data_IF_326860053047
#
_entry.id   IF_326860053047
#
_cell.length_a   1.000
_cell.length_b   1.000
_cell.length_c   1.000
_cell.angle_alpha   90.00
_cell.angle_beta   90.00
_cell.angle_gamma   90.00
#
_symmetry.space_group_name_H-M   'P 1'
#
loop_
_entity.id
_entity.type
_entity.pdbx_description
1 polymer ?
#
# COMPACT_ATOMS: atom_id res chain seq x y z
N UNK A 1 -24.04 -12.56 -7.18
CA UNK A 1 -23.14 -13.01 -6.15
C UNK A 1 -22.52 -13.98 -6.93
N UNK A 2 -21.35 -13.79 -6.01
CA UNK A 2 -20.20 -14.88 -6.31
C UNK A 2 -20.12 -15.95 -5.83
N UNK A 3 -19.63 -17.12 -5.81
CA UNK A 3 -19.95 -18.54 -5.38
C UNK A 3 -18.80 -18.37 -4.01
N UNK A 4 -18.77 -19.26 -3.29
CA UNK A 4 -17.63 -19.56 -2.52
C UNK A 4 -17.00 -21.25 -3.26
N UNK A 5 -15.98 -21.61 -3.53
CA UNK A 5 -15.51 -21.92 -4.12
C UNK A 5 -14.09 -22.53 -3.42
N UNK A 6 -14.22 -23.82 -2.94
CA UNK A 6 -12.89 -24.35 -2.57
C UNK A 6 -11.25 -23.59 -3.29
N UNK A 7 -10.52 -23.19 -2.56
CA UNK A 7 -8.95 -23.53 -3.71
C UNK A 7 -8.69 -24.35 -4.46
N UNK A 8 -7.94 -23.99 -5.47
CA UNK A 8 -8.00 -25.42 -6.23
C UNK A 8 -6.38 -25.83 -5.07
N UNK A 9 -6.43 -27.07 -5.21
CA UNK A 9 -5.75 -28.00 -4.36
C UNK A 9 -4.23 -27.93 -4.82
N UNK A 10 -3.67 -27.89 -6.10
CA UNK A 10 -2.86 -28.04 -6.89
C UNK A 10 -1.92 -26.66 -6.34
N UNK A 11 -3.06 -25.30 -6.52
CA UNK A 11 -2.65 -24.21 -6.35
C UNK A 11 -2.33 -23.71 -4.74
N UNK A 12 -2.94 -24.72 -3.76
CA UNK A 12 -3.29 -24.27 -2.59
C UNK A 12 -1.63 -24.97 -1.82
N UNK A 13 -1.04 -25.86 -3.11
CA UNK A 13 -0.07 -26.44 -2.36
C UNK A 13 1.23 -25.97 -2.53
N UNK A 14 1.18 -25.28 -4.17
CA UNK A 14 2.09 -24.58 -4.59
C UNK A 14 2.14 -23.60 -3.63
N UNK A 15 1.39 -22.32 -3.58
CA UNK A 15 1.22 -21.47 -2.66
C UNK A 15 1.77 -21.66 -0.74
N UNK A 16 1.18 -22.80 -0.22
CA UNK A 16 1.92 -23.31 1.36
C UNK A 16 3.26 -23.98 0.82
N UNK A 17 3.46 -24.32 -0.17
CA UNK A 17 5.46 -24.34 -0.15
C UNK A 17 5.91 -23.42 -0.28
N UNK A 18 5.31 -22.31 -1.26
CA UNK A 18 6.41 -20.82 -1.40
C UNK A 18 6.12 -20.04 0.30
N UNK A 19 4.78 -20.50 0.92
CA UNK A 19 4.83 -19.28 2.15
C UNK A 19 6.05 -20.17 3.06
N UNK A 20 6.06 -21.75 3.35
CA UNK A 20 6.88 -22.29 3.84
C UNK A 20 8.69 -21.81 3.30
N UNK A 21 8.66 -22.13 2.08
CA UNK A 21 10.01 -21.68 1.60
C UNK A 21 10.37 -19.97 2.18
N UNK A 22 9.59 -19.27 2.40
CA UNK A 22 9.48 -17.72 2.87
C UNK A 22 9.46 -17.69 5.02
N UNK A 23 9.28 -19.07 5.33
CA UNK A 23 9.32 -19.34 6.77
C UNK A 23 7.95 -18.66 6.91
N UNK A 24 7.00 -18.08 6.67
CA UNK A 24 5.99 -17.71 7.04
C UNK A 24 4.62 -18.25 7.95
N UNK A 25 4.85 -18.03 9.16
CA UNK A 25 4.12 -19.69 10.44
C UNK A 25 2.84 -19.03 9.98
N UNK A 26 2.01 -18.06 9.68
CA UNK A 26 0.54 -18.19 9.41
C UNK A 26 0.52 -17.40 8.92
N UNK A 27 -1.03 -17.58 7.05
CA UNK A 27 -1.13 -17.00 6.05
C UNK A 27 -2.49 -17.33 5.99
N UNK A 28 -3.51 -16.16 5.60
CA UNK A 28 -4.47 -16.26 4.86
C UNK A 28 -4.54 -15.13 3.51
N UNK A 29 -5.20 -15.93 2.50
CA UNK A 29 -5.39 -15.36 1.28
C UNK A 29 -6.57 -15.83 0.71
N UNK A 30 -7.53 -14.31 1.04
CA UNK A 30 -8.84 -13.94 -0.04
C UNK A 30 -8.59 -13.84 -1.24
N UNK A 31 -9.31 -14.21 -2.16
CA UNK A 31 -9.82 -13.77 -3.88
C UNK A 31 -10.66 -13.79 -4.00
N UNK A 32 -11.29 -12.92 -4.82
CA UNK A 32 -11.76 -13.18 -5.48
C UNK A 32 -11.87 -12.46 -7.25
N UNK A 33 -12.61 -13.47 -7.80
CA UNK A 33 -12.69 -12.79 -9.20
C UNK A 33 -14.02 -13.35 -9.71
N UNK A 34 -14.08 -13.02 -11.02
CA UNK A 34 -15.65 -12.96 -11.90
C UNK A 34 -16.72 -14.70 -11.51
N UNK A 35 -17.50 -14.32 -10.77
CA UNK A 35 -18.36 -15.06 -10.14
C UNK A 35 -18.33 -16.21 -9.39
N UNK A 36 -16.90 -16.29 -8.67
CA UNK A 36 -16.30 -16.93 -7.39
C UNK A 36 -15.34 -16.38 -6.61
N UNK A 37 -15.43 -16.98 -5.30
CA UNK A 37 -14.49 -16.39 -4.50
C UNK A 37 -13.87 -17.56 -3.67
N UNK A 38 -12.40 -17.16 -2.93
CA UNK A 38 -11.90 -18.51 -2.20
C UNK A 38 -11.29 -17.65 -0.80
N UNK A 39 -11.06 -18.56 0.11
CA UNK A 39 -10.15 -18.50 1.06
C UNK A 39 -8.97 -19.69 0.91
N UNK A 40 -7.94 -19.29 1.18
CA UNK A 40 -7.00 -20.49 1.91
C UNK A 40 -6.30 -20.05 2.87
N UNK A 41 -6.24 -21.18 4.16
CA UNK A 41 -5.71 -20.73 4.94
C UNK A 41 -4.71 -21.70 5.90
N UNK A 42 -3.61 -21.35 6.27
CA UNK A 42 -2.46 -22.03 6.12
C UNK A 42 -1.72 -21.73 7.05
N UNK A 43 -1.10 -22.59 8.29
CA UNK A 43 0.40 -22.84 9.26
C UNK A 43 -1.10 -22.48 10.66
N UNK A 44 -0.20 -21.61 11.52
CA UNK A 44 -0.37 -21.25 12.44
C UNK A 44 -0.53 -20.02 13.15
N UNK A 45 -1.14 -19.14 14.30
CA UNK A 45 -1.25 -17.82 14.86
C UNK A 45 -0.26 -17.48 15.77
N UNK A 46 0.18 -18.62 16.24
CA UNK A 46 0.57 -18.64 17.39
C UNK A 46 1.88 -19.61 17.85
N UNK A 47 2.87 -19.27 18.51
CA UNK A 47 3.65 -20.69 19.31
C UNK A 47 2.48 -21.50 19.53
N UNK A 48 1.91 -21.45 20.36
CA UNK A 48 1.03 -22.99 21.02
C UNK A 48 0.65 -23.41 20.04
N UNK A 49 1.12 -23.33 18.58
CA UNK A 49 0.05 -24.00 17.22
C UNK A 49 -1.20 -24.18 16.85
N UNK A 50 -1.64 -23.20 17.04
CA UNK A 50 -3.22 -22.74 16.94
C UNK A 50 -3.51 -22.33 15.31
N UNK A 51 -3.91 -22.98 14.36
CA UNK A 51 -4.28 -23.01 13.19
C UNK A 51 -4.72 -21.79 12.89
N UNK A 52 -4.71 -21.38 12.24
CA UNK A 52 -5.11 -20.36 10.89
C UNK A 52 -6.42 -20.69 10.92
N UNK A 53 -7.49 -19.50 11.06
CA UNK A 53 -8.76 -20.36 10.65
C UNK A 53 -9.52 -19.17 10.17
N UNK A 54 -11.05 -18.74 9.82
CA UNK A 54 -11.62 -17.66 8.87
C UNK A 54 -11.87 -16.75 9.87
N UNK A 55 -11.65 -16.86 11.57
CA UNK A 55 -11.84 -15.54 12.61
C UNK A 55 -10.57 -15.58 13.05
N UNK A 56 -9.28 -15.75 12.50
CA UNK A 56 -8.29 -15.68 13.21
C UNK A 56 -8.03 -13.94 12.59
N UNK A 57 -7.73 -13.21 13.71
CA UNK A 57 -6.98 -11.53 13.39
C UNK A 57 -6.09 -11.60 12.80
N UNK A 58 -5.79 -10.48 11.82
CA UNK A 58 -4.12 -10.12 11.32
C UNK A 58 -4.47 -8.62 11.28
N UNK A 59 -3.37 -7.94 11.54
CA UNK A 59 -3.11 -6.31 11.25
C UNK A 59 -3.17 -6.13 10.07
N UNK A 60 -3.43 -5.46 9.09
CA UNK A 60 -3.29 -5.45 7.68
C UNK A 60 -2.09 -3.94 7.46
N UNK A 61 -1.53 -3.41 8.43
CA UNK A 61 -1.06 -2.04 8.70
C UNK A 61 -1.68 -1.58 7.49
N UNK A 62 -0.43 -0.59 6.82
CA UNK A 62 -0.75 0.38 5.27
C UNK A 62 -2.29 0.23 4.75
N UNK A 63 -2.21 -1.04 4.20
CA UNK A 63 -3.55 -1.82 3.94
C UNK A 63 -4.87 -0.71 4.43
N UNK A 64 -4.69 -0.06 5.70
CA UNK A 64 -5.19 0.39 6.58
C UNK A 64 -5.90 1.42 6.16
N UNK A 65 -5.04 2.41 5.20
CA UNK A 65 -5.51 3.39 4.18
C UNK A 65 -6.46 3.47 3.37
N UNK A 66 -6.84 1.86 2.72
CA UNK A 66 -7.75 1.98 1.90
C UNK A 66 -9.53 2.19 2.52
N UNK A 67 -9.50 1.88 3.98
CA UNK A 67 -11.09 2.26 4.96
C UNK A 67 -10.35 3.46 4.77
N UNK A 68 -9.84 4.72 5.58
CA UNK A 68 -9.59 6.04 5.74
C UNK A 68 -9.93 6.83 4.32
N UNK A 69 -9.47 6.23 2.82
CA UNK A 69 -9.83 6.95 1.81
C UNK A 69 -10.85 6.34 1.04
N UNK A 70 -11.47 5.30 1.61
CA UNK A 70 -13.10 5.40 1.27
C UNK A 70 -13.92 6.00 2.24
N UNK A 71 -13.64 5.92 3.82
CA UNK A 71 -14.48 6.85 4.37
C UNK A 71 -14.41 8.41 4.27
N UNK A 72 -13.16 8.62 3.33
CA UNK A 72 -13.40 10.08 3.35
C UNK A 72 -14.01 10.74 2.24
N UNK A 73 -13.78 9.55 0.75
CA UNK A 73 -14.55 9.80 -0.26
C UNK A 73 -16.01 8.96 -0.19
N UNK A 74 -16.48 8.44 0.60
CA UNK A 74 -17.77 8.56 0.89
C UNK A 74 -18.50 9.65 1.67
N UNK A 75 -17.88 10.57 2.25
CA UNK A 75 -18.06 11.96 2.99
C UNK A 75 -18.36 13.13 1.92
N UNK A 76 -16.95 12.68 1.09
CA UNK A 76 -17.16 13.42 -0.26
C UNK A 76 -18.89 13.16 -1.17
N UNK A 77 -18.71 12.19 -1.34
CA UNK A 77 -19.86 11.70 -2.19
C UNK A 77 -21.39 12.29 -1.32
N UNK A 78 -21.24 12.30 -0.04
CA UNK A 78 -22.04 12.75 0.80
C UNK A 78 -22.19 14.24 0.43
N UNK A 79 -21.39 14.82 -0.07
CA UNK A 79 -21.14 16.60 0.46
C UNK A 79 -20.72 16.80 1.39
N UNK A 80 -20.56 16.26 2.39
CA UNK A 80 -19.73 17.17 3.73
C UNK A 80 -18.45 17.59 3.85
N UNK A 81 -17.75 17.27 2.73
CA UNK A 81 -16.69 17.46 2.28
C UNK A 81 -16.55 17.31 1.16
N UNK A 82 -15.27 18.71 1.24
CA UNK A 82 -14.80 19.08 -0.85
C UNK A 82 -13.25 18.18 -1.14
N UNK A 83 -13.07 17.65 -1.44
CA UNK A 83 -11.53 17.27 -1.42
C UNK A 83 -10.33 18.07 -2.39
N UNK A 84 -10.98 19.16 -2.85
CA UNK A 84 -10.19 20.29 -3.15
C UNK A 84 -10.02 21.25 -2.08
N UNK A 85 -10.76 21.64 -1.18
CA UNK A 85 -10.28 22.20 0.25
C UNK A 85 -9.13 22.10 0.82
N UNK A 86 -8.65 23.12 0.97
CA UNK A 86 -7.61 22.87 1.90
C UNK A 86 -7.93 22.15 3.48
N UNK A 87 -7.34 21.29 4.21
CA UNK A 87 -7.78 20.37 5.29
C UNK A 87 -7.92 21.78 6.51
N UNK A 88 -7.28 22.63 6.19
CA UNK A 88 -7.75 23.58 7.71
C UNK A 88 -9.01 24.16 7.37
N UNK A 89 -9.70 24.24 6.42
CA UNK A 89 -11.30 24.45 6.21
C UNK A 89 -11.75 24.00 6.83
N UNK A 90 -11.55 22.67 7.49
CA UNK A 90 -12.28 22.01 8.50
C UNK A 90 -11.55 21.45 9.91
N UNK A 91 -10.19 21.38 9.74
CA UNK A 91 -9.49 21.36 11.13
C UNK A 91 -9.05 22.55 11.36
N UNK A 92 -9.49 23.52 12.38
CA UNK A 92 -8.96 24.49 12.71
C UNK A 92 -8.07 24.72 13.61
N UNK A 93 -7.36 23.65 14.11
CA UNK A 93 -6.35 23.67 14.67
C UNK A 93 -4.75 22.96 14.28
N UNK A 94 -4.59 22.89 12.98
CA UNK A 94 -3.64 22.46 12.37
C UNK A 94 -2.94 23.46 11.91
N UNK A 95 -1.64 23.65 11.85
CA UNK A 95 -0.96 24.55 12.06
C UNK A 95 -0.48 25.03 10.36
N UNK A 96 -0.21 26.23 10.20
CA UNK A 96 -0.23 26.97 9.11
C UNK A 96 0.25 26.02 7.70
N UNK A 97 1.30 25.53 7.63
CA UNK A 97 2.01 25.08 6.61
C UNK A 97 1.26 23.89 6.36
N UNK A 98 0.63 23.15 7.17
CA UNK A 98 -0.06 21.56 6.96
C UNK A 98 -1.65 22.31 6.94
N UNK A 99 -2.11 23.20 7.14
CA UNK A 99 -3.60 23.26 7.18
C UNK A 99 -3.70 23.86 5.58
N UNK A 100 -2.90 24.52 4.77
CA UNK A 100 -3.04 24.44 3.85
C UNK A 100 -3.39 24.03 2.70
N UNK A 101 -2.67 22.35 3.14
CA UNK A 101 -2.68 21.30 1.77
C UNK A 101 -4.56 20.61 1.85
N UNK A 102 -4.21 20.75 0.15
CA UNK A 102 -5.65 20.06 0.30
C UNK A 102 -5.99 18.63 0.69
N UNK A 103 -7.33 18.06 0.63
CA UNK A 103 -7.58 16.84 1.28
C UNK A 103 -7.13 16.26 0.08
N UNK A 104 -7.25 16.09 -1.37
CA UNK A 104 -6.75 15.53 -2.12
C UNK A 104 -5.33 14.72 -2.33
N UNK A 105 -4.71 16.29 -2.30
CA UNK A 105 -3.30 16.10 -2.00
C UNK A 105 -2.87 14.91 -1.03
N UNK A 106 -3.56 15.38 0.19
CA UNK A 106 -3.15 14.27 1.56
C UNK A 106 -3.43 12.81 0.66
N UNK A 107 -4.70 12.28 0.46
CA UNK A 107 -5.35 11.36 -0.14
C UNK A 107 -4.24 10.91 -1.00
N UNK A 108 -3.47 11.49 -2.09
CA UNK A 108 -2.70 10.83 -2.97
C UNK A 108 -0.93 11.17 -2.63
N UNK A 109 -1.23 11.26 -1.59
CA UNK A 109 0.70 11.77 -1.04
C UNK A 109 1.64 12.60 -1.91
N UNK A 110 0.34 13.64 -2.69
CA UNK A 110 1.31 14.74 -3.30
C UNK A 110 1.33 15.89 -2.42
N UNK A 111 0.72 15.94 -1.22
CA UNK A 111 1.07 16.98 -0.32
C UNK A 111 2.14 17.78 0.02
N UNK A 112 3.56 17.32 -0.24
CA UNK A 112 4.96 17.49 0.13
C UNK A 112 5.05 17.75 1.77
N UNK A 113 4.04 16.90 2.59
CA UNK A 113 4.37 16.92 3.82
C UNK A 113 5.44 15.90 4.79
N UNK A 114 6.13 16.56 5.41
CA UNK A 114 7.08 15.19 5.79
C UNK A 114 6.70 13.95 6.73
N UNK A 115 7.31 12.92 6.29
CA UNK A 115 7.21 11.49 7.18
C UNK A 115 7.60 11.87 9.00
N UNK A 116 6.57 11.40 9.65
CA UNK A 116 6.90 12.06 10.89
C UNK A 116 7.44 10.66 11.65
N UNK A 117 7.27 9.46 11.09
CA UNK A 117 8.22 8.15 12.03
C UNK A 117 9.23 8.32 12.10
N UNK A 118 10.35 9.18 10.91
CA UNK A 118 11.68 9.22 10.96
C UNK A 118 12.24 10.47 11.54
N UNK A 119 11.16 11.10 12.39
CA UNK A 119 11.45 12.67 13.05
C UNK A 119 11.82 12.09 14.44
N UNK A 120 11.28 11.50 15.03
CA UNK A 120 11.92 11.10 16.02
C UNK A 120 12.05 9.14 15.89
N UNK A 121 12.53 8.91 15.90
CA UNK A 121 12.76 7.60 15.62
C UNK A 121 12.58 6.72 16.91
N UNK A 122 13.27 6.86 18.33
CA UNK A 122 13.34 6.16 19.12
C UNK A 122 12.66 7.02 20.43
N UNK A 123 11.29 7.89 19.74
CA UNK A 123 10.41 8.31 20.95
C UNK A 123 8.63 7.74 20.64
N UNK A 124 8.15 7.22 21.43
CA UNK A 124 6.85 6.84 21.50
C UNK A 124 5.60 8.01 20.56
N UNK A 125 5.49 7.46 19.60
CA UNK A 125 3.90 8.54 18.65
C UNK A 125 3.29 8.79 20.07
N UNK A 126 2.66 9.88 19.96
CA UNK A 126 2.12 10.80 20.57
C UNK A 126 0.25 10.38 20.11
N UNK A 127 -0.20 9.66 21.48
CA UNK A 127 -1.10 8.84 21.50
C UNK A 127 -2.42 10.25 20.88
N UNK A 128 -2.45 11.16 21.23
CA UNK A 128 -3.29 12.38 21.18
C UNK A 128 -3.09 13.66 20.06
N UNK A 129 -4.03 14.69 19.72
CA UNK A 129 -4.12 15.06 18.16
C UNK A 129 -2.90 16.20 19.21
N UNK A 130 -3.16 16.78 19.76
CA UNK A 130 -2.61 18.36 20.36
C UNK A 130 -0.82 18.09 20.19
N UNK A 131 -0.34 16.85 21.37
CA UNK A 131 0.78 16.21 21.10
C UNK A 131 1.71 16.29 20.00
N UNK A 132 0.81 15.18 18.93
CA UNK A 132 1.60 15.32 17.48
C UNK A 132 1.29 16.40 17.01
N UNK A 133 0.25 17.31 16.78
CA UNK A 133 1.08 18.70 16.43
C UNK A 133 1.68 19.35 16.78
N UNK A 134 2.44 19.44 18.21
CA UNK A 134 3.20 20.33 18.89
C UNK A 134 4.48 19.74 18.57
N UNK A 135 4.44 18.52 18.43
CA UNK A 135 5.55 17.82 18.11
C UNK A 135 6.49 17.48 16.70
N UNK A 136 4.90 17.67 15.45
CA UNK A 136 5.97 17.53 14.29
C UNK A 136 5.46 18.73 12.97
N UNK A 137 4.14 19.52 13.27
CA UNK A 137 3.72 20.47 12.28
C UNK A 137 4.75 22.08 12.18
N UNK A 138 6.05 21.72 13.05
CA UNK A 138 7.02 22.35 12.55
C UNK A 138 8.20 22.05 10.95
N UNK A 139 8.20 20.86 11.04
CA UNK A 139 8.60 20.21 9.85
C UNK A 139 8.42 20.49 8.75
N UNK A 140 9.83 21.28 8.15
CA UNK A 140 9.44 21.55 6.83
C UNK A 140 9.04 20.78 5.61
N UNK A 141 8.01 21.07 5.06
CA UNK A 141 7.99 20.34 3.81
C UNK A 141 8.77 19.93 2.86
N UNK A 142 8.64 18.41 2.20
CA UNK A 142 10.00 17.97 1.80
C UNK A 142 9.83 19.12 -0.09
N UNK A 143 8.63 19.48 -0.58
CA UNK A 143 8.46 19.82 -1.81
C UNK A 143 7.09 20.67 -1.77
N UNK A 144 6.78 21.47 -2.57
CA UNK A 144 5.10 22.41 -2.48
C UNK A 144 4.42 21.16 -3.16
N UNK A 145 3.07 21.58 -2.64
CA UNK A 145 1.77 20.82 -2.85
C UNK A 145 1.77 20.52 -4.63
N UNK A 146 1.51 19.31 -5.37
CA UNK A 146 1.64 18.96 -6.42
C UNK A 146 2.97 18.94 -7.01
N UNK A 147 3.73 19.41 -6.60
CA UNK A 147 5.30 19.68 -7.08
C UNK A 147 5.81 18.01 -7.49
N UNK A 148 6.00 17.35 -6.35
CA UNK A 148 5.75 15.72 -6.52
C UNK A 148 5.37 14.81 -5.44
N UNK A 149 5.29 13.51 -5.46
CA UNK A 149 5.37 12.84 -5.26
C UNK A 149 5.95 11.90 -3.83
N UNK A 150 5.57 11.99 -2.27
CA UNK A 150 6.22 11.21 -1.41
C UNK A 150 5.19 10.54 -0.34
N UNK A 151 5.08 9.23 -0.32
CA UNK A 151 4.64 8.35 0.87
C UNK A 151 4.86 8.92 2.03
N UNK A 152 3.69 8.75 2.72
CA UNK A 152 4.10 9.64 4.12
C UNK A 152 2.63 9.19 5.17
N UNK A 153 3.06 8.45 6.25
CA UNK A 153 2.36 8.47 7.27
C UNK A 153 1.01 9.79 7.73
N UNK A 154 1.79 10.69 7.86
CA UNK A 154 1.46 11.96 7.97
C UNK A 154 0.07 12.46 7.76
N UNK A 155 0.33 12.26 6.18
CA UNK A 155 -1.14 12.48 5.53
C UNK A 155 -2.44 11.85 6.07
N UNK A 156 -2.29 10.43 6.04
CA UNK A 156 -3.43 9.54 6.83
C UNK A 156 -3.88 9.81 7.97
N UNK A 157 -2.93 9.88 8.63
CA UNK A 157 -3.12 10.62 10.71
C UNK A 157 -4.16 11.49 9.93
N UNK A 158 -3.68 12.81 9.35
CA UNK A 158 -4.42 13.74 9.29
C UNK A 158 -5.68 13.63 8.49
N UNK A 159 -5.80 12.81 7.79
CA UNK A 159 -7.05 12.07 7.00
C UNK A 159 -8.38 11.65 8.21
N UNK A 160 -7.57 10.68 8.88
CA UNK A 160 -8.35 10.01 9.97
C UNK A 160 -8.84 11.30 11.06
N UNK A 161 -7.87 12.25 11.67
CA UNK A 161 -8.53 13.32 12.57
C UNK A 161 -9.61 13.86 11.64
N UNK A 162 -9.70 14.30 10.56
CA UNK A 162 -10.82 15.07 10.08
C UNK A 162 -12.20 14.24 9.75
N UNK A 163 -11.51 12.50 9.30
CA UNK A 163 -12.74 11.70 9.58
C UNK A 163 -13.34 12.04 10.69
N UNK A 164 -12.66 11.88 12.16
CA UNK A 164 -13.39 11.91 13.27
C UNK A 164 -13.78 12.98 13.30
N UNK A 165 -13.62 14.23 13.17
CA UNK A 165 -14.30 15.56 13.43
C UNK A 165 -15.45 15.52 12.75
N UNK A 166 -15.55 15.12 11.45
CA UNK A 166 -16.27 15.38 10.58
C UNK A 166 -18.15 14.33 10.83
N UNK A 167 -17.60 13.35 11.54
CA UNK A 167 -18.56 12.60 12.73
C UNK A 167 -18.85 12.63 13.57
N UNK A 168 -18.15 13.68 14.41
CA UNK A 168 -18.29 13.82 15.69
C UNK A 168 -18.19 13.01 16.63
N UNK A 169 -17.15 11.96 15.99
CA UNK A 169 -17.16 10.50 17.04
C UNK A 169 -15.11 10.87 17.13
N UNK A 170 -15.14 9.75 17.87
CA UNK A 170 -13.42 9.06 17.06
C UNK A 170 -13.79 8.45 15.68
N UNK A 171 -12.47 7.98 15.05
CA UNK A 171 -11.72 7.41 14.10
C UNK A 171 -12.87 6.68 13.83
N UNK A 172 -12.29 5.76 15.04
CA UNK A 172 -12.59 4.31 15.13
C UNK A 172 -14.34 3.26 15.15
N UNK A 173 -15.40 4.97 15.17
CA UNK A 173 -16.66 4.85 15.62
C UNK A 173 -16.76 5.05 14.01
N UNK A 174 -16.29 6.18 13.30
CA UNK A 174 -16.48 6.09 12.16
C UNK A 174 -16.55 5.10 11.58
N UNK A 175 -15.30 4.70 11.25
CA UNK A 175 -14.93 3.16 10.55
C UNK A 175 -16.12 1.80 10.72
N UNK A 176 -16.48 1.84 11.97
CA UNK A 176 -17.41 1.12 12.33
C UNK A 176 -18.44 1.03 11.58
N UNK A 177 -18.77 2.34 11.83
CA UNK A 177 -20.41 2.62 10.76
C UNK A 177 -19.87 1.85 8.83
N UNK A 178 -18.66 2.14 8.61
CA UNK A 178 -18.10 1.38 7.49
C UNK A 178 -18.06 -0.02 7.45
N UNK A 179 -17.89 -0.79 8.45
CA UNK A 179 -17.64 -1.97 8.28
C UNK A 179 -19.28 -2.89 8.97
N UNK A 180 -20.03 -1.95 9.22
CA UNK A 180 -21.55 -2.45 9.49
C UNK A 180 -22.60 -2.56 8.13
N UNK A 181 -22.00 -1.34 6.74
CA UNK A 181 -22.66 -1.22 5.77
C UNK A 181 -21.82 -2.23 5.07
N UNK A 182 -21.31 -2.73 5.35
CA UNK A 182 -20.48 -3.89 4.66
C UNK A 182 -20.42 -5.24 5.00
N UNK A 183 -21.82 -5.36 6.37
CA UNK A 183 -21.74 -6.60 7.24
C UNK A 183 -21.15 -7.07 7.73
N UNK A 184 -19.49 -6.55 7.61
CA UNK A 184 -18.79 -7.26 8.14
C UNK A 184 -18.19 -7.45 9.58
N UNK A 185 -18.73 -8.53 10.33
CA UNK A 185 -17.76 -8.46 11.76
C UNK A 185 -16.39 -9.11 11.72
N UNK A 186 -15.81 -8.91 10.45
CA UNK A 186 -14.80 -9.32 10.15
C UNK A 186 -13.45 -8.22 10.26
N UNK A 187 -13.98 -6.92 10.70
CA UNK A 187 -12.98 -5.94 10.52
C UNK A 187 -13.23 -4.91 11.88
N UNK A 188 -12.05 -4.75 12.37
CA UNK A 188 -12.19 -3.64 13.23
C UNK A 188 -10.75 -3.30 13.47
N UNK A 189 -10.83 -1.73 14.16
CA UNK A 189 -10.13 -0.68 14.39
C UNK A 189 -9.49 -1.34 15.46
N UNK A 190 -8.04 -1.48 15.38
CA UNK A 190 -7.24 -1.88 16.54
C UNK A 190 -5.76 -2.10 16.25
N UNK A 191 -5.12 -1.17 16.77
CA UNK A 191 -2.90 -1.56 16.70
C UNK A 191 -2.64 -3.24 17.19
N UNK A 192 -1.71 -3.35 16.91
CA UNK A 192 -0.85 -4.70 17.27
C UNK A 192 -0.35 -4.39 18.58
N UNK A 193 -0.60 -4.93 19.54
CA UNK A 193 -0.31 -4.45 20.57
C UNK A 193 1.14 -4.04 21.21
N UNK A 194 1.69 -2.92 21.48
CA UNK A 194 3.41 -3.04 21.71
C UNK A 194 3.95 -3.61 23.24
N UNK A 195 2.94 -4.71 22.89
CA UNK A 195 3.52 -5.91 24.18
C UNK A 195 5.09 -6.03 23.34
N UNK A 196 5.97 -5.45 23.78
CA UNK A 196 7.58 -6.03 23.68
C UNK A 196 7.33 -7.16 24.86
N UNK A 197 7.78 -8.04 23.37
CA UNK A 197 8.66 -9.21 23.79
C UNK A 197 8.11 -10.34 24.62
N UNK A 198 7.66 -11.25 23.94
CA UNK A 198 7.96 -12.85 24.43
C UNK A 198 8.87 -12.56 23.36
N UNK A 199 10.51 -12.91 24.01
CA UNK A 199 11.57 -13.37 23.13
C UNK A 199 12.02 -12.69 21.54
N UNK A 200 13.13 -12.44 21.29
CA UNK A 200 13.49 -11.97 20.18
C UNK A 200 13.08 -13.46 19.59
N UNK A 201 13.02 -14.55 19.41
CA UNK A 201 12.87 -15.84 18.52
C UNK A 201 11.44 -16.17 18.54
N UNK A 202 10.25 -15.10 19.40
CA UNK A 202 9.14 -15.58 19.03
C UNK A 202 8.40 -14.92 17.30
N UNK A 203 8.45 -15.96 16.45
CA UNK A 203 8.14 -15.18 15.46
C UNK A 203 6.51 -15.33 15.33
N UNK A 204 5.96 -14.93 16.09
CA UNK A 204 4.36 -14.97 16.44
C UNK A 204 4.13 -13.45 16.67
N UNK A 205 3.38 -12.90 16.19
CA UNK A 205 3.00 -11.35 16.66
C UNK A 205 2.14 -11.35 17.95
N UNK A 206 2.12 -9.92 18.51
CA UNK A 206 1.36 -9.84 19.53
C UNK A 206 0.24 -9.56 19.60
N UNK A 207 -0.89 -9.81 20.58
CA UNK A 207 -2.14 -9.65 20.37
C UNK A 207 -2.35 -8.42 19.98
N UNK A 208 -3.74 -8.44 19.52
CA UNK A 208 -4.32 -7.18 18.80
C UNK A 208 -5.12 -6.76 19.93
N UNK A 209 -4.48 -5.18 20.11
CA UNK A 209 -5.05 -4.01 21.11
C UNK A 209 -6.11 -3.56 20.89
N UNK A 210 -7.44 -3.88 21.04
CA UNK A 210 -8.41 -3.13 20.64
C UNK A 210 -8.24 -1.18 22.00
N UNK A 211 -7.88 -1.41 22.85
CA UNK A 211 -7.70 0.24 23.59
C UNK A 211 -7.09 1.19 22.72
N UNK A 212 -6.37 0.50 21.67
CA UNK A 212 -5.69 2.07 20.65
C UNK A 212 -6.52 2.17 19.54
N UNK A 213 -7.93 2.06 19.52
CA UNK A 213 -8.56 2.02 18.93
C UNK A 213 -9.26 4.00 19.32
N UNK A 214 -8.94 3.94 20.65
CA UNK A 214 -9.08 5.33 21.60
C UNK A 214 -7.97 6.60 21.13
N UNK A 215 -7.11 5.85 20.47
CA UNK A 215 -5.93 7.14 19.67
C UNK A 215 -6.74 7.91 18.69
N UNK A 216 -6.18 9.47 18.75
CA UNK A 216 -6.91 10.43 18.40
C UNK A 216 -5.70 10.66 16.66
N UNK A 217 -4.60 9.79 17.24
CA UNK A 217 -2.96 9.67 16.42
C UNK A 217 -3.46 8.38 15.33
N UNK A 218 -4.04 8.45 14.89
CA UNK A 218 -4.89 6.87 13.88
C UNK A 218 -5.40 7.27 12.69
N UNK A 219 -5.20 6.40 11.84
CA UNK A 219 -5.71 6.39 9.97
C UNK A 219 -4.98 5.80 8.92
N UNK A 220 -3.17 5.93 9.60
CA UNK A 220 -2.30 5.41 8.39
C UNK A 220 -2.48 3.56 8.63
N UNK A 221 -3.22 2.66 9.33
CA UNK A 221 -2.71 1.58 9.50
C UNK A 221 -3.74 0.86 10.38
N UNK A 222 -4.05 1.29 11.43
CA UNK A 222 -4.95 0.71 12.79
C UNK A 222 -6.13 -0.08 11.91
N UNK A 223 -6.11 -1.07 10.86
CA UNK A 223 -7.12 -1.97 10.41
C UNK A 223 -6.80 -3.27 10.98
N UNK A 224 -7.83 -4.08 11.24
CA UNK A 224 -7.45 -5.81 11.76
C UNK A 224 -8.37 -6.26 11.16
N UNK A 225 -8.02 -7.09 10.19
CA UNK A 225 -9.21 -8.29 9.74
C UNK A 225 -9.11 -9.43 9.92
N UNK A 226 -10.36 -10.06 9.74
CA UNK A 226 -10.27 -11.91 9.42
C UNK A 226 -10.31 -12.15 8.29
N UNK A 227 -9.91 -13.45 7.99
CA UNK A 227 -9.77 -13.92 6.77
C UNK A 227 -11.23 -13.58 6.19
N UNK A 228 -12.26 -13.86 6.49
CA UNK A 228 -13.60 -13.84 6.01
C UNK A 228 -14.06 -11.88 5.67
N UNK A 229 -13.92 -11.51 6.91
CA UNK A 229 -13.57 -9.57 6.51
C UNK A 229 -13.07 -9.11 5.25
N UNK A 230 -11.41 -9.99 5.54
CA UNK A 230 -10.71 -9.44 4.00
C UNK A 230 -11.42 -9.71 2.59
N UNK A 231 -12.84 -10.79 2.92
CA UNK A 231 -12.72 -11.38 1.46
C UNK A 231 -14.12 -10.53 1.09
N UNK A 232 -15.05 -9.74 2.54
CA UNK A 232 -16.39 -9.17 1.78
C UNK A 232 -15.78 -7.48 1.80
N UNK A 233 -14.46 -7.24 2.26
CA UNK A 233 -13.89 -5.68 2.12
C UNK A 233 -14.00 -5.78 0.87
N UNK A 234 -12.81 -6.64 -0.22
CA UNK A 234 -12.45 -6.75 -1.30
C UNK A 234 -13.07 -6.75 -2.48
N UNK A 235 -14.38 -7.30 -2.14
CA UNK A 235 -15.28 -7.72 -3.09
C UNK A 235 -15.97 -6.55 -2.81
N UNK A 236 -16.80 -5.52 -1.92
CA UNK A 236 -17.06 -4.52 -1.93
C UNK A 236 -16.46 -3.34 -2.68
N UNK A 237 -14.77 -3.53 -2.60
CA UNK A 237 -14.04 -2.21 -3.35
C UNK A 237 -14.03 -2.79 -4.69
N UNK A 238 -14.56 -3.86 -5.19
CA UNK A 238 -14.19 -4.43 -6.75
C UNK A 238 -15.52 -3.99 -7.18
N UNK A 239 -16.68 -4.50 -6.45
CA UNK A 239 -17.86 -3.99 -6.89
C UNK A 239 -18.59 -2.47 -7.03
N UNK A 240 -17.69 -1.50 -6.10
CA UNK A 240 -18.20 -0.40 -6.30
C UNK A 240 -19.49 0.06 -5.14
N UNK A 241 -20.07 -1.37 -4.75
CA UNK A 241 -20.86 -0.90 -3.77
C UNK A 241 -21.13 0.16 -2.85
N UNK A 242 -19.78 0.86 -2.38
CA UNK A 242 -19.63 1.78 -1.07
C UNK A 242 -19.72 2.87 -1.35
N UNK A 243 -19.78 3.52 -3.63
CA UNK A 243 -19.06 4.78 -3.58
C UNK A 243 -19.97 4.75 -5.07
N UNK A 244 -20.41 5.57 -5.19
CA UNK A 244 -20.90 6.08 -6.48
C UNK A 244 -19.48 6.01 -7.60
N UNK A 245 -20.40 6.26 -9.04
CA UNK A 245 -19.35 5.61 -9.88
C UNK A 245 -17.93 6.85 -10.18
N UNK A 246 -18.31 8.34 -9.49
CA UNK A 246 -16.96 9.20 -9.80
C UNK A 246 -16.06 8.91 -8.61
N UNK A 247 -16.79 8.55 -7.30
CA UNK A 247 -15.65 8.62 -6.45
C UNK A 247 -14.82 7.04 -6.55
N UNK A 248 -15.67 6.58 -6.84
CA UNK A 248 -15.01 5.10 -6.79
C UNK A 248 -13.68 5.07 -7.98
N UNK A 249 -14.02 5.80 -8.96
CA UNK A 249 -13.01 6.00 -10.21
C UNK A 249 -11.82 6.83 -9.67
N UNK A 250 -12.08 7.80 -8.77
CA UNK A 250 -10.96 8.58 -8.44
C UNK A 250 -10.16 7.60 -7.18
N UNK A 251 -10.68 6.27 -6.79
CA UNK A 251 -9.69 5.78 -6.02
C UNK A 251 -8.80 5.18 -6.71
N UNK A 252 -8.78 4.71 -7.82
CA UNK A 252 -7.88 3.76 -8.81
C UNK A 252 -7.20 4.86 -10.04
N UNK A 253 -7.53 6.13 -9.87
CA UNK A 253 -6.94 7.00 -10.60
C UNK A 253 -5.70 7.44 -10.23
N UNK A 254 -4.28 7.70 -11.00
CA UNK A 254 -3.38 8.18 -10.07
C UNK A 254 -3.59 9.66 -10.29
N UNK A 255 -3.05 10.79 -9.33
CA UNK A 255 -3.18 11.54 -9.47
C UNK A 255 -2.05 12.39 -10.32
N UNK A 256 -1.99 13.29 -10.62
CA UNK A 256 -0.75 14.25 -11.59
C UNK A 256 0.13 14.75 -10.73
N UNK A 257 1.14 15.28 -10.74
CA UNK A 257 1.80 15.87 -10.19
C UNK A 257 2.24 17.55 -11.36
N UNK A 258 2.52 18.26 -11.01
CA UNK A 258 2.77 19.59 -11.28
C UNK A 258 2.96 19.15 -12.68
N UNK A 259 3.89 18.21 -13.43
CA UNK A 259 4.40 18.67 -14.53
C UNK A 259 3.73 17.76 -15.30
N UNK A 260 2.41 17.71 -15.09
CA UNK A 260 1.21 16.37 -15.69
C UNK A 260 1.55 15.41 -16.20
N UNK A 261 2.74 14.55 -15.50
CA UNK A 261 2.94 13.03 -15.15
C UNK A 261 2.58 12.57 -13.54
N UNK A 262 2.20 11.00 -13.81
CA UNK A 262 1.22 9.95 -13.10
C UNK A 262 2.07 9.81 -11.83
N UNK A 263 1.52 10.08 -10.36
CA UNK A 263 2.42 9.99 -9.34
C UNK A 263 2.40 8.31 -9.05
N UNK A 264 1.53 7.95 -9.49
CA UNK A 264 1.24 6.22 -9.39
C UNK A 264 0.32 5.92 -8.06
N UNK A 265 -0.20 7.16 -7.65
CA UNK A 265 -1.07 6.90 -6.49
C UNK A 265 -2.24 7.30 -6.60
N UNK A 266 -3.10 6.47 -6.14
CA UNK A 266 -4.95 7.23 -5.78
C UNK A 266 -5.24 7.73 -4.69
N UNK A 267 -6.58 7.30 -4.66
CA UNK A 267 -6.95 7.58 -3.20
C UNK A 267 -6.71 5.85 -2.10
N UNK A 268 -5.63 5.66 -1.82
CA UNK A 268 -5.23 4.73 -0.67
C UNK A 268 -4.39 3.67 -1.69
N UNK A 269 -4.53 3.94 -2.87
CA UNK A 269 -3.61 2.58 -3.68
C UNK A 269 -2.83 3.18 -4.54
N UNK A 270 -1.06 2.31 -4.31
CA UNK A 270 -0.14 2.36 -5.93
C UNK A 270 -1.52 1.82 -7.05
N UNK A 271 -1.34 2.49 -8.46
CA UNK A 271 -1.81 2.54 -9.74
C UNK A 271 -0.53 2.14 -10.44
N UNK A 272 -0.66 0.97 -10.93
CA UNK A 272 0.28 0.93 -12.19
C UNK A 272 -0.56 0.30 -13.18
N UNK A 273 -0.35 1.11 -14.69
CA UNK A 273 -0.86 0.78 -15.67
C UNK A 273 -0.04 -1.03 -15.94
N UNK A 274 -1.09 -1.82 -16.80
CA UNK A 274 -0.89 -2.93 -17.49
C UNK A 274 -1.80 -3.32 -18.88
N UNK A 275 -1.19 -3.96 -19.43
CA UNK A 275 -1.88 -4.31 -20.73
C UNK A 275 -3.43 -5.27 -20.06
N UNK A 276 -4.11 -4.40 -21.01
CA UNK A 276 -5.66 -5.00 -20.82
C UNK A 276 -6.23 -3.90 -19.61
N UNK A 277 -6.04 -3.05 -18.97
CA UNK A 277 -6.17 -2.70 -17.58
C UNK A 277 -5.14 -1.96 -16.78
N UNK A 278 -5.17 -1.68 -15.16
CA UNK A 278 -4.61 -1.22 -14.44
C UNK A 278 -4.56 -1.98 -13.28
N UNK A 279 -3.27 -1.83 -12.82
CA UNK A 279 -3.40 -3.07 -11.33
C UNK A 279 -3.61 -1.89 -10.09
N UNK A 280 -4.06 -2.04 -9.31
CA UNK A 280 -4.05 -1.49 -8.13
C UNK A 280 -3.46 -2.07 -6.72
N UNK A 281 -2.70 -1.93 -6.05
CA UNK A 281 -2.16 -2.48 -5.12
C UNK A 281 -1.87 -1.51 -3.93
N UNK A 282 -1.32 -2.54 -2.73
CA UNK A 282 -0.75 -1.51 -1.34
C UNK A 282 -0.58 -2.62 -0.12
N UNK A 283 0.85 -2.28 -0.30
CA UNK A 283 1.13 -3.43 1.04
C UNK A 283 0.88 -2.94 2.43
N UNK A 284 0.96 -3.73 3.40
CA UNK A 284 1.07 -3.33 4.56
C UNK A 284 2.27 -3.93 6.07
N UNK A 285 3.29 -3.36 6.47
CA UNK A 285 3.51 -3.88 7.20
C UNK A 285 3.71 -3.40 8.17
N UNK A 286 3.88 -4.25 9.51
CA UNK A 286 3.59 -3.58 11.37
C UNK A 286 4.30 -4.69 12.17
N UNK A 287 5.42 -4.51 13.00
CA UNK A 287 5.81 -5.62 13.48
C UNK A 287 5.38 -6.89 13.85
N UNK A 288 5.65 -7.99 13.15
CA UNK A 288 4.83 -9.22 13.27
C UNK A 288 4.03 -9.39 12.46
N UNK A 289 3.63 -8.24 11.67
CA UNK A 289 2.63 -8.83 10.40
C UNK A 289 2.92 -8.08 9.26
N UNK A 290 2.55 -8.21 8.23
CA UNK A 290 2.64 -8.00 6.77
C UNK A 290 1.29 -8.32 6.10
N UNK A 291 0.69 -7.85 5.27
CA UNK A 291 -0.08 -7.25 4.72
C UNK A 291 -0.48 -7.47 2.84
N UNK A 292 -1.05 -7.62 1.90
CA UNK A 292 -0.94 -7.41 0.37
C UNK A 292 -2.59 -7.42 0.02
N UNK A 293 -2.81 -6.40 -0.14
CA UNK A 293 -3.98 -6.11 -1.52
C UNK A 293 -3.66 -6.19 -2.77
N UNK A 294 -4.34 -6.57 -3.45
CA UNK A 294 -3.54 -6.75 -5.06
C UNK A 294 -4.97 -6.69 -5.73
N UNK A 295 -5.13 -6.06 -7.12
CA UNK A 295 -6.14 -5.88 -7.48
C UNK A 295 -6.16 -5.77 -9.17
N UNK A 296 -7.16 -6.58 -9.94
CA UNK A 296 -7.05 -6.16 -11.48
C UNK A 296 -8.57 -5.50 -11.45
N UNK A 297 -8.79 -4.35 -11.07
CA UNK A 297 -10.44 -3.64 -11.25
C UNK A 297 -11.06 -4.20 -12.42
N UNK A 298 -10.04 -3.41 -13.31
CA UNK A 298 -10.94 -3.76 -15.04
C UNK A 298 -11.45 -5.09 -15.26
N UNK A 299 -10.86 -6.21 -14.57
CA UNK A 299 -11.00 -7.58 -14.56
C UNK A 299 -12.19 -8.61 -13.15
N UNK A 300 -12.44 -7.50 -12.63
CA UNK A 300 -13.69 -7.87 -11.15
C UNK A 300 -12.60 -8.67 -10.53
N UNK A 301 -11.12 -8.42 -10.40
CA UNK A 301 -10.62 -9.71 -9.68
C UNK A 301 -9.60 -9.04 -8.47
N UNK A 302 -9.62 -9.57 -7.57
CA UNK A 302 -8.63 -9.24 -6.52
C UNK A 302 -7.97 -9.88 -5.24
N UNK A 303 -7.20 -10.14 -4.76
CA UNK A 303 -6.61 -10.73 -3.60
C UNK A 303 -5.88 -9.95 -2.73
N UNK A 304 -6.54 -10.42 -1.31
CA UNK A 304 -5.93 -10.21 -0.14
C UNK A 304 -4.96 -11.34 0.46
N UNK A 305 -3.34 -10.73 0.73
CA UNK A 305 -2.80 -11.97 1.69
C UNK A 305 -2.67 -11.27 3.30
N UNK A 306 -2.22 -11.59 3.99
CA UNK A 306 -2.44 -11.79 5.18
C UNK A 306 -1.47 -12.97 6.11
N UNK A 307 -0.75 -12.47 6.53
CA UNK A 307 0.45 -13.44 7.09
C UNK A 307 0.65 -12.60 9.06
N UNK A 308 1.50 -13.45 9.68
CA UNK A 308 1.77 -13.07 10.79
C UNK A 308 3.50 -13.17 10.89
N UNK A 309 4.24 -12.51 9.89
CA UNK A 309 5.57 -12.80 9.55
C UNK A 309 6.08 -11.44 10.33
N UNK A 310 7.23 -11.34 11.07
CA UNK A 310 8.47 -10.64 11.28
C UNK A 310 8.99 -10.00 10.38
N UNK A 311 9.62 -8.67 10.45
CA UNK A 311 9.90 -8.10 9.58
C UNK A 311 10.79 -8.22 8.67
N UNK A 312 10.44 -7.68 7.71
CA UNK A 312 11.33 -7.78 6.07
C UNK A 312 10.99 -8.46 5.05
N UNK A 313 9.58 -9.61 5.38
CA UNK A 313 9.41 -9.87 3.65
C UNK A 313 8.06 -9.27 2.89
N UNK A 314 7.81 -8.53 2.97
CA UNK A 314 6.73 -7.64 1.76
C UNK A 314 7.05 -8.01 0.55
N UNK A 315 7.87 -8.22 0.17
CA UNK A 315 8.26 -8.91 -1.51
C UNK A 315 7.50 -10.49 -1.16
N UNK A 316 7.79 -11.04 -0.46
CA UNK A 316 7.41 -12.85 -0.67
C UNK A 316 5.53 -12.44 -0.28
N UNK A 317 5.23 -11.44 0.78
CA UNK A 317 3.82 -11.59 -0.07
C UNK A 317 3.40 -10.86 -0.54
N UNK A 318 3.59 -10.38 -1.94
CA UNK A 318 3.91 -9.88 -2.86
C UNK A 318 3.51 -10.54 -4.08
N UNK A 319 4.80 -11.59 -4.02
CA UNK A 319 4.82 -12.75 -5.04
C UNK A 319 3.62 -13.85 -4.35
N UNK A 320 2.80 -14.25 -3.11
CA UNK A 320 2.34 -14.83 -2.90
C UNK A 320 1.01 -14.34 -3.40
N UNK A 321 0.67 -12.76 -3.55
CA UNK A 321 -0.67 -12.42 -3.78
C UNK A 321 -0.79 -12.34 -5.31
N UNK A 322 0.43 -12.09 -5.91
CA UNK A 322 0.37 -12.52 -7.68
C UNK A 322 0.29 -13.73 -8.23
N UNK A 323 1.01 -14.92 -7.34
CA UNK A 323 0.82 -16.03 -7.39
C UNK A 323 -0.96 -16.88 -7.46
N UNK A 324 -1.56 -16.31 -6.16
CA UNK A 324 -2.82 -16.49 -6.10
C UNK A 324 -3.77 -15.74 -7.10
N UNK A 325 -3.11 -14.37 -7.17
CA UNK A 325 -4.55 -14.10 -8.32
C UNK A 325 -4.39 -14.58 -10.02
N UNK A 326 -2.98 -15.17 -10.52
CA UNK A 326 -2.49 -14.97 -11.83
C UNK A 326 -3.40 -16.85 -11.64
N UNK A 327 -3.44 -17.37 -10.33
CA UNK A 327 -4.17 -18.84 -10.70
C UNK A 327 -5.61 -18.69 -10.98
N UNK A 328 -6.27 -17.79 -10.47
CA UNK A 328 -7.92 -17.52 -10.87
C UNK A 328 -8.12 -16.55 -11.85
N UNK A 329 -7.06 -15.68 -11.98
CA UNK A 329 -7.28 -14.54 -13.50
C UNK A 329 -6.29 -14.55 -13.91
N UNK A 330 -5.88 -15.50 -15.01
CA UNK A 330 -4.69 -15.13 -15.78
C UNK A 330 -4.62 -14.09 -16.20
N UNK A 331 -3.31 -13.34 -16.67
CA UNK A 331 -3.28 -12.58 -16.75
C UNK A 331 -3.21 -11.12 -16.46
N UNK A 332 -3.54 -11.20 -15.22
CA UNK A 332 -4.24 -10.34 -14.21
C UNK A 332 -2.87 -9.51 -13.41
N UNK A 333 -1.86 -10.15 -13.79
CA UNK A 333 -0.25 -9.99 -12.64
C UNK A 333 0.75 -9.75 -13.38
N UNK A 334 2.03 -8.86 -13.78
CA UNK A 334 3.13 -8.83 -14.57
C UNK A 334 3.48 -10.39 -14.35
N UNK A 335 3.46 -11.49 -13.76
CA UNK A 335 4.01 -12.84 -13.82
C UNK A 335 3.73 -13.34 -14.82
N UNK A 336 2.64 -13.29 -16.06
CA UNK A 336 2.55 -13.75 -17.07
C UNK A 336 3.07 -13.21 -18.38
N UNK A 337 3.79 -11.90 -18.02
CA UNK A 337 4.43 -11.07 -19.22
C UNK A 337 5.29 -11.90 -20.07
N UNK A 338 5.13 -12.08 -21.01
CA UNK A 338 6.83 -12.47 -21.91
C UNK A 338 7.38 -11.10 -22.08
N UNK A 339 8.87 -11.97 -22.55
CA UNK A 339 10.10 -10.63 -22.65
C UNK A 339 9.62 -9.88 -23.95
N UNK A 340 9.76 -8.86 -23.69
CA UNK A 340 9.59 -7.92 -25.40
C UNK A 340 10.68 -7.81 -25.80
N UNK A 341 11.21 -7.25 -27.16
CA UNK A 341 12.29 -6.13 -27.52
C UNK A 341 12.86 -4.65 -26.42
N UNK A 342 13.77 -4.86 -26.39
CA UNK A 342 14.20 -3.51 -25.75
C UNK A 342 14.60 -2.77 -26.77
N UNK A 343 13.85 -1.52 -26.80
CA UNK A 343 13.90 -0.69 -27.94
C UNK A 343 15.29 0.59 -27.93
N UNK A 344 15.53 0.94 -26.09
CA UNK A 344 15.98 1.62 -25.69
C UNK A 344 17.61 0.92 -24.10
N UNK A 345 18.23 -0.04 -24.85
CA UNK A 345 18.70 -0.71 -24.02
C UNK A 345 19.83 -0.02 -22.88
N UNK A 346 20.55 1.08 -23.68
CA UNK A 346 21.32 2.45 -22.44
C UNK A 346 20.11 2.83 -21.40
N UNK A 347 18.78 2.93 -21.89
CA UNK A 347 18.03 3.20 -21.09
C UNK A 347 17.94 2.29 -19.71
N UNK A 348 17.71 0.75 -20.19
CA UNK A 348 17.54 -0.06 -19.64
C UNK A 348 18.97 -0.43 -18.58
N UNK A 349 19.77 -0.55 -19.29
CA UNK A 349 21.00 -0.23 -18.39
C UNK A 349 21.66 0.51 -17.45
N UNK A 350 21.23 2.08 -17.80
CA UNK A 350 21.35 2.71 -16.57
C UNK A 350 19.91 2.70 -15.38
N UNK A 351 18.93 2.34 -15.66
CA UNK A 351 18.10 1.59 -14.83
C UNK A 351 18.42 0.95 -13.35
N UNK A 352 19.25 -0.13 -14.19
CA UNK A 352 19.48 -1.24 -13.94
C UNK A 352 20.54 -0.75 -12.83
N UNK A 353 21.47 -0.23 -13.47
CA UNK A 353 22.55 0.43 -12.78
C UNK A 353 22.18 1.65 -11.61
N UNK A 354 21.27 2.12 -11.52
CA UNK A 354 21.06 3.07 -10.61
C UNK A 354 19.65 2.49 -9.22
N UNK A 355 19.37 1.44 -9.85
CA UNK A 355 18.21 0.46 -8.95
C UNK A 355 19.41 -0.81 -7.60
N UNK A 356 20.15 -1.24 -8.42
CA UNK A 356 20.47 -2.55 -8.35
C UNK A 356 22.45 -1.92 -7.69
N UNK A 357 22.61 -0.85 -7.05
CA UNK A 357 24.21 -0.26 -7.28
C UNK A 357 24.54 -1.11 -5.91
N UNK A 358 25.33 -1.77 -6.04
CA UNK A 358 26.09 -2.14 -4.66
C UNK A 358 27.26 -1.14 -3.96
N UNK A 359 26.74 -0.23 -3.31
CA UNK A 359 27.16 0.54 -2.54
C UNK A 359 27.80 2.18 -2.82
N UNK A 360 27.72 2.64 -4.57
CA UNK A 360 28.01 3.18 -5.17
C UNK A 360 26.75 4.20 -4.72
N UNK A 361 27.32 5.52 -4.83
CA UNK A 361 26.76 6.77 -4.58
C UNK A 361 25.67 7.00 -5.84
N UNK A 362 24.32 7.27 -5.77
CA UNK A 362 23.48 8.04 -6.56
C UNK A 362 23.74 8.60 -7.80
N UNK A 363 23.84 8.70 -9.10
CA UNK A 363 23.76 9.74 -9.90
C UNK A 363 22.62 10.37 -9.88
N UNK A 364 22.73 11.54 -9.75
CA UNK A 364 21.67 12.70 -9.54
C UNK A 364 21.36 13.25 -10.93
N UNK A 365 22.36 13.14 -11.90
CA UNK A 365 21.86 13.20 -13.38
C UNK A 365 21.36 12.17 -13.86
N UNK A 366 21.06 11.15 -13.29
CA UNK A 366 19.94 9.96 -13.50
C UNK A 366 18.64 10.37 -13.49
N UNK A 367 18.11 10.82 -12.41
CA UNK A 367 16.86 11.73 -12.08
C UNK A 367 16.44 12.91 -12.36
N UNK A 368 15.30 13.29 -12.23
CA UNK A 368 14.28 14.41 -12.51
C UNK A 368 14.08 14.65 -11.01
N UNK A 369 14.44 15.95 -11.19
CA UNK A 369 14.15 17.49 -10.21
C UNK A 369 13.49 16.77 -9.25
N UNK A 370 11.70 16.31 -9.38
CA UNK A 370 10.80 15.78 -9.12
C UNK A 370 11.00 14.94 -7.86
N UNK A 371 12.39 13.83 -8.14
CA UNK A 371 12.15 12.48 -7.48
C UNK A 371 13.83 12.86 -6.55
N UNK A 372 14.62 13.79 -7.17
CA UNK A 372 15.76 14.27 -6.52
C UNK A 372 15.61 14.98 -4.90
N UNK A 373 14.30 16.00 -5.22
CA UNK A 373 13.39 16.56 -4.16
C UNK A 373 13.00 15.50 -3.24
N UNK A 374 12.73 14.25 -3.30
CA UNK A 374 12.06 13.43 -2.16
C UNK A 374 13.39 12.95 -1.85
N UNK A 375 14.17 12.28 -2.96
CA UNK A 375 15.61 11.33 -2.25
C UNK A 375 16.51 12.42 -0.97
N UNK A 376 16.24 13.79 -1.63
CA UNK A 376 17.06 14.90 -0.71
C UNK A 376 16.40 14.88 1.09
N UNK A 377 15.37 14.58 0.85
CA UNK A 377 14.32 15.08 2.01
C UNK A 377 13.24 14.03 2.75
N UNK A 378 13.73 12.42 2.41
CA UNK A 378 12.51 11.41 2.54
C UNK A 378 13.54 10.46 2.55
N UNK A 379 13.80 9.80 3.85
CA UNK A 379 14.64 8.39 4.35
C UNK A 379 13.17 7.22 3.54
N UNK A 380 12.06 7.43 3.62
CA UNK A 380 11.20 6.57 2.91
C UNK A 380 11.75 6.01 1.07
N UNK A 381 11.96 7.32 0.46
CA UNK A 381 12.60 7.09 -0.65
C UNK A 381 13.76 6.34 -0.58
N UNK A 382 15.03 6.90 0.10
CA UNK A 382 16.45 6.50 0.50
C UNK A 382 15.71 4.91 0.72
N UNK A 383 15.18 4.33 1.84
CA UNK A 383 14.62 2.81 1.89
C UNK A 383 14.14 2.16 0.80
N UNK A 384 13.57 2.78 -0.22
CA UNK A 384 12.76 2.05 -1.32
C UNK A 384 13.99 1.87 -2.59
N UNK A 385 14.73 3.08 -3.01
CA UNK A 385 16.27 2.88 -3.76
C UNK A 385 16.82 2.00 -2.90
N UNK A 386 17.30 1.99 -1.53
CA UNK A 386 18.26 0.54 -0.79
C UNK A 386 17.80 -0.31 -0.75
N UNK A 387 16.18 -0.77 -0.78
CA UNK A 387 16.11 -2.16 -0.90
C UNK A 387 16.03 -2.91 -2.22
N UNK A 388 17.19 -2.65 -3.01
CA UNK A 388 17.75 -3.20 -4.03
C UNK A 388 19.25 -3.48 -3.97
N UNK A 389 19.40 -3.16 -2.69
CA UNK A 389 21.45 -2.80 -2.51
C UNK A 389 21.59 -4.05 -1.96
N UNK A 390 22.32 -4.45 -2.72
CA UNK A 390 23.12 -5.70 -1.79
C UNK A 390 22.51 -7.09 -2.00
N UNK A 391 21.92 -7.16 -3.58
CA UNK A 391 21.98 -8.42 -3.98
C UNK A 391 21.66 -8.15 -5.64
N UNK A 392 22.66 -8.50 -6.49
CA UNK A 392 22.97 -8.24 -7.79
C UNK A 392 21.28 -9.44 -8.95
N UNK A 393 20.99 -9.14 -9.37
CA UNK A 393 19.98 -9.97 -10.00
C UNK A 393 20.46 -10.43 -11.31
N UNK A 394 20.30 -11.90 -10.99
CA UNK A 394 20.67 -11.99 -12.71
C UNK A 394 20.36 -12.23 -14.01
N UNK A 395 19.01 -11.26 -14.11
CA UNK A 395 18.38 -10.80 -15.42
C UNK A 395 17.72 -9.80 -14.86
N UNK A 396 17.97 -8.62 -15.63
CA UNK A 396 16.85 -7.47 -16.06
C UNK A 396 16.24 -7.61 -17.25
N UNK A 397 15.08 -7.83 -17.99
CA UNK A 397 14.87 -7.84 -19.14
C UNK A 397 13.09 -6.70 -19.04
N UNK A 398 13.21 -6.27 -20.33
CA UNK A 398 11.44 -5.41 -20.34
C UNK A 398 10.85 -6.20 -20.52
N UNK A 399 9.65 -6.39 -20.44
CA UNK A 399 8.81 -7.15 -20.33
C UNK A 399 7.52 -6.53 -20.54
N UNK A 400 6.87 -4.82 -20.56
CA UNK A 400 5.88 -4.28 -21.02
C UNK A 400 6.23 -2.61 -21.17
N UNK A 401 6.00 -1.79 -21.80
CA UNK A 401 6.01 -0.41 -21.74
C UNK A 401 4.58 0.35 -22.47
N UNK A 402 4.94 1.56 -21.98
CA UNK A 402 3.71 2.41 -22.29
C UNK A 402 4.51 3.80 -22.61
N UNK A 403 4.16 4.24 -23.68
CA UNK A 403 4.61 5.71 -24.18
C UNK A 403 3.64 6.78 -24.22
N UNK A 404 4.06 7.48 -23.40
CA UNK A 404 3.43 8.83 -23.25
C UNK A 404 4.18 9.70 -23.67
N UNK A 405 3.33 11.43 -24.82
CA UNK A 405 4.22 12.36 -24.64
C UNK A 405 5.09 12.82 -23.53
N UNK A 406 4.78 12.86 -22.28
CA UNK A 406 5.53 13.69 -21.28
C UNK A 406 6.65 12.37 -20.70
N UNK A 407 5.91 11.34 -20.81
CA UNK A 407 6.85 10.50 -19.96
C UNK A 407 6.85 8.76 -20.40
N UNK A 408 7.56 7.88 -20.21
CA UNK A 408 7.63 6.46 -20.84
C UNK A 408 7.63 5.52 -19.26
N UNK A 409 6.73 4.93 -18.94
CA UNK A 409 6.74 3.63 -18.17
C UNK A 409 7.54 2.13 -18.62
N UNK A 410 8.23 1.92 -18.12
CA UNK A 410 8.79 0.74 -18.59
C UNK A 410 8.74 -0.65 -17.38
N UNK A 411 8.35 -1.60 -17.50
CA UNK A 411 8.10 -2.82 -16.60
C UNK A 411 8.95 -3.32 -17.06
N UNK A 412 10.02 -3.93 -15.54
CA UNK A 412 11.29 -5.24 -16.10
C UNK A 412 11.08 -6.15 -15.11
N UNK A 413 11.31 -7.33 -15.36
CA UNK A 413 11.24 -8.36 -14.80
C UNK A 413 12.93 -8.46 -13.94
N UNK A 414 12.85 -8.85 -13.35
CA UNK A 414 14.27 -8.56 -12.34
C UNK A 414 14.27 -10.32 -11.45
N UNK A 415 15.52 -10.95 -12.40
CA UNK A 415 15.40 -12.55 -11.39
C UNK A 415 16.73 -12.23 -10.59
N UNK A 416 15.95 -13.49 -9.46
CA UNK A 416 17.50 -13.94 -8.47
C UNK A 416 17.21 -15.08 -8.64
N UNK A 417 17.86 -16.09 -7.81
CA UNK A 417 18.20 -17.35 -7.83
C UNK A 417 16.97 -18.32 -7.34
N UNK A 418 16.37 -17.36 -6.27
CA UNK A 418 15.55 -17.86 -5.56
C UNK A 418 13.92 -17.47 -5.78
N UNK A 419 13.52 -16.11 -6.51
CA UNK A 419 12.57 -15.42 -6.79
C UNK A 419 12.48 -14.90 -8.52
N UNK A 420 11.55 -14.11 -8.59
CA UNK A 420 11.00 -12.74 -9.64
C UNK A 420 10.59 -12.35 -9.16
N UNK A 421 11.08 -11.04 -9.28
CA UNK A 421 10.29 -9.43 -8.75
C UNK A 421 9.71 -9.01 -10.29
N UNK A 422 9.22 -7.53 -9.81
CA UNK A 422 8.85 -6.86 -11.61
C UNK A 422 9.10 -5.65 -10.46
N UNK A 423 9.67 -4.52 -11.56
CA UNK A 423 10.02 -3.00 -11.53
C UNK A 423 9.04 -2.29 -12.68
N UNK A 424 8.37 -1.15 -11.88
CA UNK A 424 7.94 -0.30 -12.84
C UNK A 424 8.87 0.93 -12.72
N UNK A 425 9.43 1.49 -13.58
CA UNK A 425 10.28 2.74 -13.84
C UNK A 425 9.78 3.79 -14.65
N UNK A 426 9.32 4.55 -14.34
CA UNK A 426 9.07 5.79 -14.62
C UNK A 426 9.90 6.68 -15.49
N UNK A 427 10.24 7.28 -16.78
CA UNK A 427 11.35 8.29 -17.23
C UNK A 427 10.90 9.29 -18.01
N UNK A 428 11.40 10.32 -18.28
CA UNK A 428 11.05 11.48 -18.77
C UNK A 428 11.49 11.09 -20.22
N UNK A 429 11.12 12.57 -21.48
CA UNK A 429 11.68 12.06 -22.70
C UNK A 429 13.06 12.15 -22.74
N UNK A 430 13.51 13.01 -21.24
CA UNK A 430 15.09 13.23 -21.32
C UNK A 430 15.88 12.19 -20.94
N UNK A 431 15.15 10.81 -21.10
CA UNK A 431 15.72 9.60 -20.33
C UNK A 431 16.25 9.81 -18.53
N UNK A 432 15.37 10.51 -18.18
CA UNK A 432 15.57 10.81 -16.11
C UNK A 432 14.48 9.53 -16.00
N UNK A 433 14.86 9.28 -14.35
CA UNK A 433 14.06 8.74 -13.63
C UNK A 433 13.36 9.20 -13.14
N UNK A 434 12.28 9.81 -13.00
CA UNK A 434 11.07 10.29 -12.44
C UNK A 434 10.52 9.64 -11.14
N UNK A 435 10.16 8.34 -11.39
CA UNK A 435 9.59 6.83 -10.49
C UNK A 435 9.96 6.33 -11.15
N UNK A 436 10.30 5.41 -9.72
CA UNK A 436 10.54 3.69 -9.47
C UNK A 436 9.66 3.07 -8.47
N UNK A 437 9.23 1.89 -8.67
CA UNK A 437 8.20 1.08 -7.97
C UNK A 437 8.56 -0.46 -7.61
N UNK A 438 9.36 -1.17 -6.51
CA UNK A 438 9.22 -2.22 -6.28
C UNK A 438 7.36 -3.09 -6.68
N UNK A 439 7.09 -3.62 -8.11
CA UNK A 439 6.06 -4.46 -8.11
C UNK A 439 5.75 -6.05 -7.38
#
# INVERSE_FOLDING_TARGET
MRNNIPFPSEQAHSLAKTANDFNIPGLAIAVIAPGQKSLMLHGVTSSAGRAVNERSWFSVASVGKHFTATALLELAMRKRVDLSKPIGHYLTDVPGAWASRSILSLLRHSSGLAEYLYAAPEEPIPANRSSFMARYSSMPPAFDEGAGWMYTNTNYILLGMLIAQLNGSNYADALHNLFEKIDSDGATVASPSWARQANENDLFAASIDLESAKREVIGDGDVCLTPAGALIWIEQIIDGGLLDLQHHSLMFTAGPIATGRPSGYGCGWFIEPMDGGTIAHHGGHFDGWTAMAYLAPSKGCGVVVMCNLAPGNTRAVRYLAQLALEGYAPGSTPLSLATIQDDAPALTAMASAQLFRNGTALDQACFAEELLHVVAHGSAVRNVINLWTGVEPLAFELVEQHLHPTHRLRRYRVRYPDRVEHVLVGTTPAHKIYWAWPL
#
